data_IF_730950110481
#
_entry.id   IF_730950110481
#
_cell.length_a   1.000
_cell.length_b   1.000
_cell.length_c   1.000
_cell.angle_alpha   90.00
_cell.angle_beta   90.00
_cell.angle_gamma   90.00
#
_symmetry.space_group_name_H-M   'P 1'
#
loop_
_entity.id
_entity.type
_entity.pdbx_description
1 polymer ?
#
# COMPACT_ATOMS: atom_id res chain seq x y z
N UNK A 1 -22.43 3.72 0.12
CA UNK A 1 -21.86 2.20 0.77
C UNK A 1 -20.61 1.89 0.07
N UNK A 2 -19.45 2.34 0.13
CA UNK A 2 -18.58 1.47 -0.62
C UNK A 2 -18.60 0.30 -0.43
N UNK A 3 -18.78 -1.11 -0.80
CA UNK A 3 -18.30 -2.64 -0.74
C UNK A 3 -16.65 -2.38 -0.56
N UNK A 4 -16.89 -3.26 0.54
CA UNK A 4 -15.53 -3.18 0.82
C UNK A 4 -14.67 -4.37 0.75
N UNK A 5 -15.75 -5.51 0.04
CA UNK A 5 -15.89 -6.77 -0.33
C UNK A 5 -15.24 -7.11 -1.49
N UNK A 6 -15.70 -6.04 -2.62
CA UNK A 6 -15.43 -5.86 -4.42
C UNK A 6 -13.94 -5.33 -4.10
N UNK A 7 -13.90 -4.08 -3.51
CA UNK A 7 -12.58 -3.56 -3.72
C UNK A 7 -11.24 -4.31 -2.91
N UNK A 8 -11.68 -5.42 -1.93
CA UNK A 8 -10.41 -6.37 -1.11
C UNK A 8 -10.22 -7.76 -2.31
N UNK A 9 -10.99 -8.17 -2.77
CA UNK A 9 -10.96 -8.72 -3.97
C UNK A 9 -10.73 -8.35 -5.76
N UNK A 10 -10.75 -7.35 -5.55
CA UNK A 10 -10.40 -6.79 -6.83
C UNK A 10 -8.67 -6.39 -6.59
N UNK A 11 -8.24 -6.09 -5.27
CA UNK A 11 -7.12 -5.98 -4.93
C UNK A 11 -5.98 -7.34 -4.90
N UNK A 12 -6.57 -8.31 -4.98
CA UNK A 12 -6.06 -9.45 -4.64
C UNK A 12 -5.79 -10.12 -6.18
N UNK A 13 -4.43 -10.71 -5.65
CA UNK A 13 -3.85 -11.01 -7.46
C UNK A 13 -4.27 -12.27 -7.37
N UNK A 14 -5.42 -12.79 -7.11
CA UNK A 14 -6.21 -14.47 -7.34
C UNK A 14 -6.89 -14.06 -8.30
N UNK A 15 -6.66 -14.61 -9.48
CA UNK A 15 -7.65 -15.13 -10.94
C UNK A 15 -8.77 -15.82 -10.80
N UNK A 16 -9.62 -15.92 -9.34
CA UNK A 16 -10.54 -16.02 -9.47
C UNK A 16 -11.14 -15.43 -9.40
N UNK A 17 -11.02 -14.17 -8.43
CA UNK A 17 -11.80 -12.83 -8.44
C UNK A 17 -11.70 -12.28 -9.76
N UNK A 18 -10.91 -12.02 -10.60
CA UNK A 18 -10.96 -11.60 -11.62
C UNK A 18 -12.22 -11.87 -12.63
N UNK A 19 -12.36 -13.70 -12.73
CA UNK A 19 -13.68 -14.01 -13.67
C UNK A 19 -14.78 -13.59 -12.95
N UNK A 20 -15.10 -13.52 -11.67
CA UNK A 20 -16.21 -13.35 -10.77
C UNK A 20 -16.54 -11.53 -11.04
N UNK A 21 -15.31 -11.14 -10.76
CA UNK A 21 -15.42 -9.63 -11.52
C UNK A 21 -15.91 -9.06 -12.86
N UNK A 22 -15.67 -10.21 -13.82
CA UNK A 22 -16.00 -10.26 -15.01
C UNK A 22 -17.75 -10.52 -15.49
N UNK A 23 -17.85 -11.20 -14.47
CA UNK A 23 -19.38 -11.50 -14.66
C UNK A 23 -20.37 -11.18 -13.97
N UNK A 24 -20.24 -10.21 -13.26
CA UNK A 24 -20.83 -9.30 -12.50
C UNK A 24 -20.51 -7.52 -13.14
N UNK A 25 -20.38 -7.79 -14.49
CA UNK A 25 -20.20 -6.73 -15.44
C UNK A 25 -18.94 -5.27 -15.04
N UNK A 26 -18.45 -5.53 -14.10
CA UNK A 26 -16.91 -5.05 -13.61
C UNK A 26 -16.16 -5.43 -14.37
N UNK A 27 -15.91 -5.63 -15.42
CA UNK A 27 -14.88 -6.09 -16.67
C UNK A 27 -15.03 -4.94 -17.96
N UNK A 28 -15.94 -3.48 -17.41
CA UNK A 28 -15.32 -2.54 -18.46
C UNK A 28 -13.96 -2.34 -18.12
N UNK A 29 -13.33 -1.92 -19.61
CA UNK A 29 -12.33 -1.23 -19.85
C UNK A 29 -11.66 0.29 -18.67
N UNK A 30 -12.88 0.50 -18.37
CA UNK A 30 -12.67 2.10 -17.72
C UNK A 30 -12.59 1.52 -15.93
N UNK A 31 -12.69 0.33 -15.88
CA UNK A 31 -12.34 0.07 -14.43
C UNK A 31 -10.81 -0.73 -14.32
N UNK A 32 -9.74 0.24 -14.62
CA UNK A 32 -8.24 -0.24 -14.55
C UNK A 32 -8.27 -0.56 -13.24
N UNK A 33 -7.97 -1.42 -12.66
CA UNK A 33 -7.19 -1.89 -11.40
C UNK A 33 -6.09 -0.54 -11.49
N UNK A 34 -6.16 0.61 -10.55
CA UNK A 34 -4.67 1.64 -10.87
C UNK A 34 -4.25 0.62 -10.15
N UNK A 35 -2.94 0.64 -10.39
CA UNK A 35 -1.68 0.09 -10.45
C UNK A 35 -0.95 1.04 -9.14
N UNK A 36 -1.53 -0.20 -7.66
CA UNK A 36 -1.20 0.30 -6.43
C UNK A 36 0.24 0.68 -6.24
N UNK A 37 0.40 2.41 -6.60
CA UNK A 37 1.15 2.73 -6.11
C UNK A 37 1.85 1.83 -5.57
N UNK A 38 3.68 1.13 -5.24
CA UNK A 38 4.20 0.80 -4.29
C UNK A 38 3.87 1.38 -3.57
N UNK A 39 3.26 0.63 -1.85
CA UNK A 39 3.09 1.48 -1.04
C UNK A 39 4.06 1.24 -0.73
N UNK A 40 4.96 3.20 -0.87
CA UNK A 40 6.54 2.71 -0.19
C UNK A 40 6.90 2.11 1.48
N UNK A 41 7.08 0.90 1.28
CA UNK A 41 6.85 0.08 1.88
C UNK A 41 6.90 0.33 3.52
N UNK A 42 5.93 1.09 4.14
CA UNK A 42 6.08 1.92 5.50
C UNK A 42 6.48 1.28 6.60
N UNK A 43 6.10 -0.03 6.66
CA UNK A 43 6.86 -1.22 6.90
C UNK A 43 8.40 -1.42 6.90
N UNK A 44 8.82 -1.43 5.73
CA UNK A 44 10.40 -1.20 5.50
C UNK A 44 10.90 0.13 5.96
N UNK A 45 10.40 0.99 5.56
CA UNK A 45 11.17 2.83 6.06
C UNK A 45 10.83 2.59 7.34
N UNK A 46 9.98 2.13 8.56
CA UNK A 46 9.99 1.93 9.79
C UNK A 46 10.93 1.32 10.07
N UNK A 47 11.15 0.21 9.41
CA UNK A 47 12.28 -0.61 9.99
C UNK A 47 13.50 -0.43 9.86
N UNK A 48 14.34 0.55 8.57
CA UNK A 48 15.24 1.33 8.70
C UNK A 48 15.30 2.52 9.51
N UNK A 49 14.55 2.97 9.62
CA UNK A 49 14.40 4.05 11.03
C UNK A 49 14.63 3.61 12.29
N UNK A 50 14.04 2.73 12.66
CA UNK A 50 14.47 1.34 13.83
C UNK A 50 16.12 0.85 13.79
N UNK A 51 16.43 0.73 12.76
CA UNK A 51 17.90 0.11 12.25
C UNK A 51 18.93 1.74 12.67
N UNK A 52 18.54 2.78 12.47
CA UNK A 52 19.42 4.02 12.41
C UNK A 52 18.89 4.37 13.33
N UNK A 53 18.39 4.68 14.15
CA UNK A 53 17.52 5.63 15.27
C UNK A 53 17.59 4.69 16.27
N UNK A 54 17.39 3.42 16.20
CA UNK A 54 17.00 2.60 17.59
C UNK A 54 16.29 2.68 18.14
N UNK A 55 15.10 4.24 17.67
CA UNK A 55 14.02 3.80 18.49
C UNK A 55 12.74 4.30 17.66
N UNK A 56 11.26 3.36 18.26
CA UNK A 56 10.35 3.12 17.73
C UNK A 56 9.63 4.63 16.66
N UNK A 57 9.30 4.24 15.31
CA UNK A 57 8.95 5.97 14.68
C UNK A 57 7.41 6.10 15.17
N UNK A 58 6.95 7.60 14.94
CA UNK A 58 5.66 8.12 15.65
C UNK A 58 4.79 7.02 14.38
N UNK A 59 3.66 6.36 14.80
CA UNK A 59 3.08 5.35 13.54
C UNK A 59 2.13 6.89 12.91
N UNK A 60 1.80 7.76 12.71
CA UNK A 60 1.38 9.09 12.46
C UNK A 60 2.25 9.74 11.35
N UNK A 61 3.50 9.20 11.67
CA UNK A 61 4.65 9.91 10.52
C UNK A 61 4.01 9.23 9.33
N UNK A 62 4.06 10.19 7.98
CA UNK A 62 4.15 9.80 6.44
C UNK A 62 5.96 9.07 5.79
N UNK A 63 5.69 8.98 4.53
CA UNK A 63 6.82 8.44 4.07
C UNK A 63 7.93 9.16 3.84
N UNK A 64 7.32 10.70 3.81
CA UNK A 64 8.46 11.63 3.23
C UNK A 64 9.44 12.08 4.87
N UNK A 65 8.01 12.37 5.97
CA UNK A 65 9.01 12.65 6.89
C UNK A 65 10.02 11.21 7.64
N UNK A 66 9.47 9.93 7.50
CA UNK A 66 10.40 8.79 7.80
C UNK A 66 12.00 8.90 6.96
N UNK A 67 11.88 9.11 5.27
CA UNK A 67 12.42 9.78 4.63
C UNK A 67 13.88 10.44 5.10
N UNK A 68 13.43 11.63 5.55
CA UNK A 68 14.04 12.90 6.45
C UNK A 68 14.63 12.16 7.85
N UNK A 69 13.97 11.75 8.50
CA UNK A 69 14.57 11.25 10.10
C UNK A 69 15.51 10.35 9.58
N UNK A 70 15.77 9.67 8.85
CA UNK A 70 16.76 8.32 8.57
C UNK A 70 17.43 8.90 7.67
N UNK A 71 17.63 10.11 6.99
CA UNK A 71 19.05 10.75 6.31
C UNK A 71 19.04 11.85 7.31
N UNK A 72 18.72 12.56 8.59
CA UNK A 72 19.27 12.90 9.67
C UNK A 72 19.72 12.32 10.31
N UNK A 73 19.43 11.09 10.76
CA UNK A 73 20.02 10.37 11.57
C UNK A 73 21.55 9.26 11.52
N UNK A 74 21.55 9.21 9.63
CA UNK A 74 22.84 9.05 9.14
C UNK A 74 24.11 10.20 8.80
N UNK A 75 23.44 11.43 9.00
CA UNK A 75 24.27 12.42 8.76
C UNK A 75 24.73 12.30 10.48
#
# INVERSE_FOLDING_TARGET
MKSNYLTRAMNARDPRYAKIAKKLGYGHRDVQAKPRKPVDDMKALRARYVKVVGKKPYHGWDADTLRTKIAEAKG
#
